data_IF_643059414614
#
_entry.id   IF_643059414614
#
_cell.length_a   1.000
_cell.length_b   1.000
_cell.length_c   1.000
_cell.angle_alpha   90.00
_cell.angle_beta   90.00
_cell.angle_gamma   90.00
#
_symmetry.space_group_name_H-M   'P 1'
#
loop_
_entity.id
_entity.type
_entity.pdbx_description
1 polymer ?
#
# COMPACT_ATOMS: atom_id res chain seq x y z
N UNK A 1 52.68 -20.27 -2.77
CA UNK A 1 52.68 -18.58 -2.36
C UNK A 1 51.80 -17.82 -2.86
N UNK A 2 51.28 -17.47 -2.54
CA UNK A 2 50.12 -16.16 -3.35
C UNK A 2 48.47 -16.71 -3.32
N UNK A 3 47.79 -16.28 -2.66
CA UNK A 3 46.64 -16.19 -2.87
C UNK A 3 45.56 -15.11 -4.14
N UNK A 4 44.55 -15.70 -4.32
CA UNK A 4 43.70 -14.58 -4.58
C UNK A 4 42.05 -15.15 -5.28
N UNK A 5 41.56 -14.60 -4.07
CA UNK A 5 39.95 -15.36 -4.01
C UNK A 5 39.11 -14.50 -5.20
N UNK A 6 38.06 -15.15 -5.92
CA UNK A 6 37.31 -14.42 -6.96
C UNK A 6 35.92 -14.72 -5.95
N UNK A 7 35.23 -13.66 -5.37
CA UNK A 7 34.04 -13.57 -4.87
C UNK A 7 33.18 -13.49 -6.25
N UNK A 8 32.38 -14.39 -6.79
CA UNK A 8 31.38 -14.18 -7.71
C UNK A 8 29.97 -14.03 -7.29
N UNK A 9 29.10 -13.01 -7.79
CA UNK A 9 28.32 -12.77 -6.91
C UNK A 9 26.69 -13.55 -6.75
N UNK A 10 26.08 -13.30 -5.62
CA UNK A 10 24.90 -14.37 -5.83
C UNK A 10 24.44 -13.16 -6.42
N UNK A 11 23.99 -13.53 -8.08
CA UNK A 11 22.83 -13.37 -8.26
C UNK A 11 21.70 -13.77 -7.84
N UNK A 12 20.79 -13.32 -6.59
CA UNK A 12 19.71 -12.73 -6.09
C UNK A 12 18.94 -12.67 -6.85
N UNK A 13 18.37 -13.17 -8.20
CA UNK A 13 17.18 -12.98 -8.65
C UNK A 13 16.06 -12.55 -7.38
N UNK A 14 15.61 -11.24 -7.06
CA UNK A 14 14.57 -10.88 -6.31
C UNK A 14 13.75 -11.33 -6.95
N UNK A 15 12.77 -12.46 -6.75
CA UNK A 15 11.71 -12.67 -7.67
C UNK A 15 10.57 -11.51 -7.37
N UNK A 16 10.56 -11.16 -8.39
CA UNK A 16 9.20 -9.54 -8.36
C UNK A 16 7.93 -10.90 -8.32
N UNK A 17 7.85 -10.62 -7.27
CA UNK A 17 6.38 -11.14 -6.51
C UNK A 17 5.48 -10.44 -7.09
N UNK A 18 4.92 -10.66 -7.98
CA UNK A 18 3.38 -10.11 -8.46
C UNK A 18 2.76 -10.34 -7.48
N UNK A 19 2.75 -9.63 -6.36
CA UNK A 19 1.43 -9.60 -5.10
C UNK A 19 0.32 -9.19 -6.28
N UNK A 20 -0.68 -10.08 -6.31
CA UNK A 20 -1.57 -10.14 -7.16
C UNK A 20 -2.73 -8.54 -6.64
N UNK A 21 -2.64 -7.72 -6.88
CA UNK A 21 -3.11 -6.23 -7.07
C UNK A 21 -4.54 -6.56 -7.52
N UNK A 22 -5.85 -6.90 -7.14
CA UNK A 22 -7.01 -6.71 -7.86
C UNK A 22 -7.58 -5.09 -7.74
N UNK A 23 -7.25 -5.07 -8.63
CA UNK A 23 -7.57 -3.55 -9.04
C UNK A 23 -9.44 -3.99 -9.58
N UNK A 24 -10.10 -3.72 -8.81
CA UNK A 24 -11.79 -3.64 -9.42
C UNK A 24 -11.97 -5.08 -9.97
N UNK A 25 -12.87 -5.72 -8.63
CA UNK A 25 -13.73 -6.73 -8.17
C UNK A 25 -13.58 -8.05 -7.24
N UNK A 26 -14.70 -7.68 -6.45
CA UNK A 26 -14.59 -8.90 -5.43
C UNK A 26 -15.76 -9.87 -6.06
N UNK A 27 -15.32 -11.12 -6.34
CA UNK A 27 -15.84 -12.29 -6.34
C UNK A 27 -15.08 -13.63 -5.44
N UNK A 28 -15.94 -13.64 -4.25
CA UNK A 28 -15.31 -14.65 -3.03
C UNK A 28 -14.63 -15.08 -3.11
N UNK A 29 -13.55 -15.31 -1.99
CA UNK A 29 -12.11 -16.10 -1.76
C UNK A 29 -10.89 -15.76 -1.17
N UNK A 30 -10.84 -14.19 -1.34
CA UNK A 30 -9.82 -13.53 -0.75
C UNK A 30 -10.04 -12.98 0.83
N UNK A 31 -8.97 -13.34 1.10
CA UNK A 31 -8.11 -12.57 2.33
C UNK A 31 -7.99 -11.13 2.16
N UNK A 32 -8.93 -10.08 2.10
CA UNK A 32 -8.65 -8.97 2.17
C UNK A 32 -8.43 -8.05 3.99
N UNK A 33 -7.68 -7.49 4.19
CA UNK A 33 -7.47 -7.17 5.31
C UNK A 33 -7.90 -5.44 5.04
N UNK A 34 -7.49 -4.67 4.46
CA UNK A 34 -8.00 -3.57 4.23
C UNK A 34 -8.57 -2.79 3.08
N UNK A 35 -8.83 -1.74 2.74
CA UNK A 35 -9.62 -1.45 2.01
C UNK A 35 -9.18 0.29 1.84
N UNK A 36 -8.74 0.41 0.89
CA UNK A 36 -8.43 2.26 0.50
C UNK A 36 -8.75 2.84 -0.70
N UNK A 37 -10.10 3.49 -0.59
CA UNK A 37 -11.02 4.36 -1.81
C UNK A 37 -10.28 5.73 -1.56
N UNK A 38 -9.68 6.22 -2.71
CA UNK A 38 -9.20 7.25 -2.92
C UNK A 38 -9.41 8.28 -3.88
N UNK A 39 -9.19 9.23 -3.84
CA UNK A 39 -9.24 10.75 -5.05
C UNK A 39 -8.27 11.49 -4.99
N UNK A 40 -8.55 12.32 -6.14
CA UNK A 40 -7.50 13.37 -6.96
C UNK A 40 -7.52 14.76 -6.11
N UNK A 41 -9.00 14.64 -6.15
CA UNK A 41 -9.31 16.26 -6.13
C UNK A 41 -10.15 16.33 -5.15
N UNK A 42 -10.37 15.75 -3.90
CA UNK A 42 -11.14 15.94 -3.02
C UNK A 42 -10.61 16.27 -1.23
N UNK A 43 -11.20 17.33 -0.79
CA UNK A 43 -10.16 17.39 0.32
C UNK A 43 -10.99 16.67 1.73
N UNK A 44 -12.20 15.82 1.14
CA UNK A 44 -12.96 14.82 2.44
C UNK A 44 -13.38 13.37 1.49
N UNK A 45 -13.69 12.80 2.76
CA UNK A 45 -14.58 11.38 2.10
C UNK A 45 -15.53 11.30 1.91
N UNK A 46 -16.36 12.49 1.40
CA UNK A 46 -17.90 11.91 0.94
C UNK A 46 -18.28 11.96 -0.24
N UNK A 47 -17.37 11.46 -1.02
CA UNK A 47 -17.65 11.88 -2.70
C UNK A 47 -17.76 10.75 -2.85
N UNK A 48 -18.73 10.40 -4.20
CA UNK A 48 -19.33 9.17 -4.59
C UNK A 48 -18.53 8.47 -6.02
N UNK A 49 -17.93 9.69 -6.55
CA UNK A 49 -16.98 9.24 -7.52
C UNK A 49 -15.57 9.35 -7.08
N UNK A 50 -15.13 7.46 -7.04
CA UNK A 50 -14.05 6.96 -6.42
C UNK A 50 -12.87 7.02 -7.47
N UNK A 51 -12.11 7.74 -7.48
CA UNK A 51 -11.02 7.50 -8.43
C UNK A 51 -10.04 5.94 -7.95
N UNK A 52 -9.96 5.49 -7.27
CA UNK A 52 -9.54 4.52 -6.33
C UNK A 52 -10.43 3.83 -5.49
N UNK A 53 -10.28 2.73 -6.37
CA UNK A 53 -10.74 1.14 -4.52
C UNK A 53 -9.96 0.45 -5.15
N UNK A 54 -9.29 0.61 -3.68
CA UNK A 54 -7.88 -0.71 -3.41
C UNK A 54 -8.14 -1.58 -2.34
N UNK A 55 -8.18 -2.58 -2.37
CA UNK A 55 -7.79 -3.95 -1.65
C UNK A 55 -6.65 -4.58 -1.35
N UNK A 56 -5.92 -4.37 0.06
CA UNK A 56 -4.79 -4.95 0.73
C UNK A 56 -4.89 -6.55 1.07
N UNK A 57 -4.42 -7.72 0.92
CA UNK A 57 -4.96 -8.73 0.82
C UNK A 57 -3.18 -9.15 2.02
N UNK A 58 -3.12 -10.35 2.83
CA UNK A 58 -2.09 -10.93 2.82
C UNK A 58 -0.59 -11.05 2.41
N UNK A 59 -1.16 -11.15 1.22
CA UNK A 59 -0.05 -11.34 0.31
C UNK A 59 0.89 -10.48 -0.12
N UNK A 60 0.08 -8.92 -0.10
CA UNK A 60 0.90 -7.37 -0.40
C UNK A 60 1.06 -6.88 1.36
N UNK A 61 1.36 -7.67 2.48
CA UNK A 61 1.39 -6.71 3.29
C UNK A 61 3.05 -6.87 3.34
N UNK A 62 4.05 -5.56 4.16
CA UNK A 62 5.04 -5.30 3.69
C UNK A 62 5.63 -5.08 2.55
N UNK A 63 5.00 -5.00 1.30
CA UNK A 63 5.21 -4.71 -0.37
C UNK A 63 5.10 -3.48 0.02
N UNK A 64 5.61 -3.02 -1.20
CA UNK A 64 5.22 -1.41 -1.92
C UNK A 64 4.25 -1.34 -2.90
N UNK A 65 3.47 -0.76 -2.76
CA UNK A 65 2.39 -0.78 -3.79
C UNK A 65 1.93 -0.09 -4.76
N UNK A 66 2.47 0.39 -5.74
CA UNK A 66 2.15 1.32 -6.98
C UNK A 66 0.43 1.33 -6.72
N UNK A 67 0.21 2.91 -6.37
CA UNK A 67 -1.82 3.20 -7.02
C UNK A 67 -1.35 3.66 -8.92
N UNK A 68 -2.45 3.14 -9.41
CA UNK A 68 -2.78 3.23 -10.42
C UNK A 68 -2.62 4.81 -10.96
N UNK A 69 -2.71 5.58 -10.06
CA UNK A 69 -2.65 7.44 -10.35
C UNK A 69 -2.59 7.76 -9.04
N UNK A 70 -1.87 8.90 -8.67
CA UNK A 70 -1.80 9.90 -7.82
C UNK A 70 -2.97 10.56 -6.85
N UNK A 71 -2.99 9.89 -5.76
CA UNK A 71 -4.42 10.25 -5.00
C UNK A 71 -3.83 11.60 -3.79
N UNK A 72 -4.73 12.56 -3.39
CA UNK A 72 -4.88 13.32 -2.22
C UNK A 72 -5.00 13.06 -1.23
N UNK A 73 -6.86 12.49 -1.41
CA UNK A 73 -7.08 12.16 -0.16
C UNK A 73 -7.59 10.75 -0.31
N UNK A 74 -7.78 10.25 1.14
CA UNK A 74 -8.08 8.59 1.17
C UNK A 74 -8.85 8.23 1.72
N UNK A 75 -9.87 7.61 2.28
CA UNK A 75 -10.29 7.07 3.04
C UNK A 75 -10.08 5.56 3.15
N UNK A 76 -9.48 5.24 4.54
CA UNK A 76 -8.98 3.78 5.23
C UNK A 76 -10.34 3.26 5.88
N UNK A 77 -10.13 1.45 5.75
CA UNK A 77 -10.87 0.45 6.50
C UNK A 77 -10.39 -0.85 6.67
N UNK A 78 -10.15 -0.87 7.78
CA UNK A 78 -10.21 -2.42 8.38
C UNK A 78 -11.05 -3.57 7.82
N UNK A 79 -11.16 -4.42 7.23
CA UNK A 79 -12.08 -5.08 6.64
C UNK A 79 -12.19 -6.36 7.68
N UNK A 80 -10.49 -6.74 8.21
CA UNK A 80 -10.09 -7.84 9.06
C UNK A 80 -9.85 -7.30 10.03
N UNK A 81 -10.66 -7.86 11.53
CA UNK A 81 -10.13 -7.27 12.85
C UNK A 81 -8.30 -7.71 12.77
N UNK A 82 -7.73 -6.47 13.34
CA UNK A 82 -6.64 -6.42 13.19
C UNK A 82 -6.35 -5.04 13.68
N UNK A 83 -4.62 -4.33 13.78
CA UNK A 83 -4.66 -2.84 13.69
C UNK A 83 -3.53 -3.17 12.26
N UNK A 84 -3.65 -2.01 11.59
CA UNK A 84 -2.93 -2.09 10.38
C UNK A 84 -2.07 -0.71 10.47
N UNK A 85 -0.83 -0.53 10.02
CA UNK A 85 0.24 1.01 9.70
C UNK A 85 -0.33 1.05 8.60
N UNK A 86 -0.80 1.98 7.71
CA UNK A 86 -0.78 2.42 6.02
C UNK A 86 0.08 3.94 6.62
N UNK A 87 0.94 3.48 5.12
CA UNK A 87 1.91 4.31 4.97
C UNK A 87 2.21 4.69 3.51
N UNK A 88 2.02 5.82 3.51
CA UNK A 88 1.79 6.88 1.57
C UNK A 88 3.04 7.50 1.33
N UNK A 89 3.51 7.08 0.26
CA UNK A 89 4.68 7.54 0.17
C UNK A 89 4.23 8.36 -1.37
N UNK A 90 5.21 9.84 -1.98
CA UNK A 90 5.31 10.50 -3.03
C UNK A 90 5.83 9.54 -4.73
N UNK A 91 6.16 8.12 -3.81
CA UNK A 91 7.19 7.98 -5.34
C UNK A 91 6.63 6.49 -5.46
N UNK A 92 6.99 5.85 -6.70
CA UNK A 92 6.44 4.62 -6.54
C UNK A 92 6.99 3.45 -5.77
N UNK A 93 8.02 3.77 -5.16
CA UNK A 93 8.80 2.99 -4.71
C UNK A 93 9.01 2.75 -2.98
N UNK A 94 8.35 3.23 -2.55
CA UNK A 94 7.94 3.36 -1.40
C UNK A 94 8.96 4.08 -0.10
N UNK A 95 10.20 5.14 -1.00
CA UNK A 95 11.45 5.50 -0.33
C UNK A 95 10.83 6.75 0.68
N UNK A 96 10.36 7.79 -0.06
CA UNK A 96 9.69 9.21 0.41
C UNK A 96 8.19 9.23 1.39
N UNK A 97 8.54 8.69 2.48
CA UNK A 97 7.21 8.68 3.29
C UNK A 97 6.70 10.06 3.33
N UNK A 98 5.48 10.29 3.64
CA UNK A 98 4.90 11.55 3.83
C UNK A 98 3.86 11.04 4.77
N UNK A 99 3.38 9.96 4.81
CA UNK A 99 2.32 10.16 6.26
C UNK A 99 2.16 8.48 6.62
N UNK A 100 2.37 8.40 7.45
CA UNK A 100 2.02 7.03 8.43
C UNK A 100 0.64 7.49 8.84
N UNK A 101 -0.14 6.43 9.22
CA UNK A 101 -1.87 5.94 10.24
C UNK A 101 -1.74 4.65 10.50
N UNK A 102 -2.18 4.43 11.69
CA UNK A 102 -2.92 3.15 12.17
C UNK A 102 -4.39 2.74 12.06
N UNK A 103 -4.97 1.89 11.33
CA UNK A 103 -6.09 1.95 11.22
C UNK A 103 -6.35 0.35 11.56
N UNK A 104 -7.60 0.36 12.86
CA UNK A 104 -8.24 -0.87 13.42
C UNK A 104 -9.64 -0.69 13.39
N UNK A 105 -10.75 -0.04 12.47
CA UNK A 105 -11.76 -0.14 12.15
C UNK A 105 -12.19 0.54 11.11
N UNK A 106 -13.27 0.40 10.10
CA UNK A 106 -13.85 1.36 9.16
C UNK A 106 -13.37 3.23 9.20
N UNK A 107 -13.24 3.21 8.34
CA UNK A 107 -13.43 5.10 8.30
C UNK A 107 -12.23 6.46 8.53
N UNK A 108 -11.07 5.66 8.39
CA UNK A 108 -10.89 6.79 8.86
C UNK A 108 -10.28 7.88 7.21
N UNK A 109 -10.79 9.14 7.54
CA UNK A 109 -10.67 9.90 6.12
C UNK A 109 -9.22 10.97 6.40
N UNK A 110 -7.96 10.57 5.30
CA UNK A 110 -6.93 11.10 5.23
C UNK A 110 -6.96 12.15 4.52
N UNK A 111 -6.16 13.52 4.30
CA UNK A 111 -6.12 14.43 3.31
C UNK A 111 -5.01 15.18 3.13
N UNK A 112 -4.07 15.07 1.94
CA UNK A 112 -2.48 15.25 2.23
C UNK A 112 -2.72 17.01 2.07
N UNK A 113 -1.87 17.11 2.67
CA UNK A 113 -1.40 18.86 2.75
C UNK A 113 -0.40 19.24 2.30
N UNK A 114 0.59 17.92 1.42
CA UNK A 114 1.71 18.59 1.42
C UNK A 114 2.04 17.91 -0.68
N UNK A 115 1.58 17.02 -1.03
CA UNK A 115 1.68 16.29 -2.05
C UNK A 115 0.65 15.23 -2.20
N UNK A 116 0.54 14.74 -3.58
CA UNK A 116 -0.07 13.37 -3.73
C UNK A 116 0.65 12.35 -3.76
N UNK A 117 0.01 11.34 -2.92
CA UNK A 117 0.66 9.73 -3.12
C UNK A 117 0.22 9.08 -3.91
N UNK A 118 1.83 8.35 -4.77
CA UNK A 118 1.58 7.26 -5.84
C UNK A 118 1.95 5.95 -5.29
N UNK A 119 2.70 5.86 -3.63
CA UNK A 119 2.43 4.27 -3.73
C UNK A 119 2.00 4.46 -1.76
N UNK A 120 1.69 2.85 -1.73
CA UNK A 120 1.64 2.76 -0.17
C UNK A 120 1.78 1.69 0.12
N UNK A 121 2.30 1.40 1.33
CA UNK A 121 2.97 0.41 1.78
C UNK A 121 1.73 0.13 3.33
N UNK A 122 1.80 -1.23 3.47
CA UNK A 122 0.32 -1.58 4.44
C UNK A 122 1.67 -2.55 5.15
N UNK A 123 1.73 -3.09 6.87
CA UNK A 123 2.00 -3.32 7.56
C UNK A 123 1.27 -3.76 8.54
N UNK A 124 1.40 -4.75 9.14
CA UNK A 124 0.56 -5.28 10.69
C UNK A 124 1.40 -5.57 12.17
N UNK A 125 0.58 -4.83 12.79
CA UNK A 125 0.96 -4.89 13.87
C UNK A 125 1.07 -6.75 14.30
N UNK A 126 1.54 -7.38 14.32
CA UNK A 126 1.86 -8.91 14.34
C UNK A 126 1.87 -8.66 16.59
N UNK A 127 0.72 -9.34 16.56
CA UNK A 127 0.36 -9.81 18.05
C UNK A 127 1.64 -10.43 18.62
#
# INVERSE_FOLDING_TARGET
>A
MHVSTLISLFANAAAISAAAVQVGQTTGGQDYLARIKGWKNMSNCSGSDLDLDFYITEASVNECVPLPFATTTAELGALKDGSYQVSFYTDGDCTDLVRGTTVNVSGNCLNSNICAWNSVKVTTYDA
#
